data_IF_312813030131
#
_entry.id   IF_312813030131
#
_cell.length_a   1.000
_cell.length_b   1.000
_cell.length_c   1.000
_cell.angle_alpha   90.00
_cell.angle_beta   90.00
_cell.angle_gamma   90.00
#
_symmetry.space_group_name_H-M   'P 1'
#
loop_
_entity.id
_entity.type
_entity.pdbx_description
1 polymer ?
#
# COMPACT_ATOMS: atom_id res chain seq x y z
N UNK A 1 -8.52 3.82 16.15
CA UNK A 1 -7.12 3.68 15.77
C UNK A 1 -6.42 4.66 17.24
N UNK A 2 -5.55 4.41 17.82
CA UNK A 2 -5.13 5.42 18.82
C UNK A 2 -3.49 5.60 17.34
N UNK A 3 -3.61 6.75 16.92
CA UNK A 3 -1.99 7.61 16.45
C UNK A 3 -1.62 8.86 17.14
N UNK A 4 -0.74 8.76 16.93
CA UNK A 4 0.31 10.32 17.57
C UNK A 4 1.02 11.16 15.98
N UNK A 5 1.06 12.18 16.12
CA UNK A 5 2.20 12.89 15.49
C UNK A 5 3.10 13.35 15.99
N UNK A 6 3.95 12.78 14.94
CA UNK A 6 5.28 12.54 15.21
C UNK A 6 6.33 13.19 14.25
N UNK A 7 7.57 13.51 14.41
CA UNK A 7 8.32 14.29 13.10
C UNK A 7 8.70 13.45 11.99
N UNK A 8 8.91 14.43 10.88
CA UNK A 8 8.93 13.91 9.58
C UNK A 8 10.24 12.68 10.33
N UNK A 9 10.12 11.44 9.28
CA UNK A 9 11.17 10.86 9.21
C UNK A 9 12.60 11.13 8.30
N UNK A 10 13.51 11.12 8.23
CA UNK A 10 14.60 11.69 7.07
C UNK A 10 14.43 11.01 6.09
N UNK A 11 14.29 11.52 5.31
CA UNK A 11 14.33 11.04 4.19
C UNK A 11 13.09 10.90 3.02
N UNK A 12 11.55 10.85 3.97
CA UNK A 12 10.32 10.88 3.32
C UNK A 12 9.72 12.55 2.82
N UNK A 13 9.48 12.36 1.52
CA UNK A 13 8.94 13.50 1.22
C UNK A 13 7.83 13.73 0.80
N UNK A 14 6.92 14.80 0.36
CA UNK A 14 5.48 15.33 0.77
C UNK A 14 4.60 14.72 0.21
N UNK A 15 4.86 14.67 -1.49
CA UNK A 15 4.08 13.46 -2.33
C UNK A 15 4.96 12.93 -3.45
N UNK A 16 4.31 11.98 -3.87
CA UNK A 16 4.98 11.26 -5.08
C UNK A 16 3.64 10.01 -5.16
N UNK A 17 3.00 10.07 -6.50
CA UNK A 17 2.20 9.70 -7.20
C UNK A 17 2.90 9.12 -9.04
N UNK A 18 2.17 8.30 -9.41
CA UNK A 18 2.89 7.93 -11.08
C UNK A 18 1.98 7.69 -11.75
N UNK A 19 2.30 8.38 -12.59
CA UNK A 19 1.62 8.36 -14.10
C UNK A 19 2.09 7.00 -14.97
N UNK A 20 0.47 6.12 -14.99
CA UNK A 20 1.10 4.97 -15.48
C UNK A 20 0.18 4.31 -16.78
N UNK A 21 0.33 5.58 -17.84
CA UNK A 21 0.07 5.59 -19.02
C UNK A 21 0.63 4.37 -19.72
N UNK A 22 2.04 4.74 -19.75
CA UNK A 22 2.84 3.75 -20.14
C UNK A 22 2.74 2.28 -20.16
N UNK A 23 2.70 1.83 -18.91
CA UNK A 23 2.41 0.78 -18.39
C UNK A 23 0.81 0.45 -19.36
N UNK A 24 0.25 0.96 -18.98
CA UNK A 24 -1.35 0.59 -20.07
C UNK A 24 -1.25 0.63 -21.48
N UNK A 25 0.26 1.19 -22.04
CA UNK A 25 -0.30 1.21 -23.36
C UNK A 25 0.80 -0.25 -24.10
N UNK A 26 1.98 -0.25 -23.11
CA UNK A 26 3.08 -1.06 -23.66
C UNK A 26 2.58 -2.30 -23.27
N UNK A 27 1.78 -2.39 -22.25
CA UNK A 27 1.75 -3.86 -21.71
C UNK A 27 0.28 -4.45 -21.22
N UNK A 28 -0.32 -3.41 -21.57
CA UNK A 28 -2.14 -3.55 -21.61
C UNK A 28 -2.37 -4.29 -20.31
N UNK A 29 -1.82 -3.23 -19.45
CA UNK A 29 -2.01 -3.67 -18.00
C UNK A 29 -1.88 -2.09 -16.63
N UNK A 30 -2.87 -2.83 -16.16
CA UNK A 30 -3.63 -1.68 -15.43
C UNK A 30 -3.74 -2.07 -13.97
N UNK A 31 -3.28 -1.40 -12.65
CA UNK A 31 -3.76 -1.82 -11.57
C UNK A 31 -5.65 -1.74 -10.74
N UNK A 32 -6.23 -2.74 -10.70
CA UNK A 32 -7.60 -2.32 -10.68
C UNK A 32 -8.04 -2.59 -8.84
N UNK A 33 -7.06 -2.70 -8.19
CA UNK A 33 -7.59 -2.47 -6.72
C UNK A 33 -7.31 -0.96 -6.34
N UNK A 34 -8.43 -0.99 -5.46
CA UNK A 34 -8.47 0.52 -4.94
C UNK A 34 -8.06 0.49 -3.30
N UNK A 35 -8.31 1.54 -2.54
CA UNK A 35 -7.53 1.35 -1.40
C UNK A 35 -8.61 0.78 -0.14
N UNK A 36 -9.34 0.94 -0.58
CA UNK A 36 -10.38 -0.41 0.48
C UNK A 36 -10.17 -1.80 0.30
N UNK A 37 -9.95 -2.26 -1.16
CA UNK A 37 -8.95 -3.70 -0.96
C UNK A 37 -8.03 -3.64 -0.47
N UNK A 38 -7.29 -2.84 -1.03
CA UNK A 38 -5.71 -3.10 0.04
C UNK A 38 -6.06 -2.79 1.59
N UNK A 39 -6.88 -2.54 2.11
CA UNK A 39 -6.71 -2.50 3.24
C UNK A 39 -7.82 -3.47 4.03
N UNK A 40 -8.99 -3.78 3.51
CA UNK A 40 -9.50 -5.23 3.48
C UNK A 40 -8.36 -6.08 3.46
N UNK A 41 -8.05 -6.53 2.44
CA UNK A 41 -6.84 -7.64 2.42
C UNK A 41 -6.03 -7.92 3.10
N UNK A 42 -5.54 -6.74 3.25
CA UNK A 42 -4.09 -6.19 4.36
C UNK A 42 -4.61 -6.59 6.11
N UNK A 43 -5.88 -6.09 6.79
CA UNK A 43 -6.39 -6.79 7.59
C UNK A 43 -7.08 -8.60 7.36
N UNK A 44 -7.13 -8.80 6.69
CA UNK A 44 -7.65 -10.11 6.74
C UNK A 44 -6.30 -11.00 7.21
N UNK A 45 -5.05 -10.89 5.90
CA UNK A 45 -3.76 -11.50 6.48
C UNK A 45 -3.25 -11.28 7.79
N UNK A 46 -3.28 -10.01 8.49
CA UNK A 46 -2.78 -9.82 9.59
C UNK A 46 -3.85 -10.50 10.95
N UNK A 47 -5.31 -10.33 10.67
CA UNK A 47 -5.88 -11.18 11.44
C UNK A 47 -5.29 -12.66 11.80
N UNK A 48 -5.31 -13.13 10.28
CA UNK A 48 -4.98 -14.65 10.45
C UNK A 48 -4.33 -15.37 10.80
N UNK A 49 -2.73 -14.34 10.53
CA UNK A 49 -1.30 -15.21 11.50
C UNK A 49 -0.50 -13.56 12.25
N UNK A 50 -1.17 -13.50 13.14
CA UNK A 50 -1.04 -12.53 13.71
C UNK A 50 1.10 -12.01 13.89
N UNK A 51 1.56 -13.34 13.85
CA UNK A 51 2.65 -12.96 13.93
C UNK A 51 3.46 -13.88 12.96
N UNK A 52 2.84 -13.50 11.90
CA UNK A 52 3.32 -13.89 10.18
C UNK A 52 3.73 -14.78 10.09
N UNK A 53 4.61 -15.17 9.02
CA UNK A 53 5.20 -16.79 8.56
C UNK A 53 6.42 -17.36 9.77
N UNK A 54 5.96 -18.64 10.05
CA UNK A 54 7.21 -19.26 10.99
C UNK A 54 7.98 -19.57 9.74
N UNK A 55 9.29 -19.47 10.63
CA UNK A 55 10.51 -19.77 9.69
C UNK A 55 10.48 -21.27 9.53
#
# INVERSE_FOLDING_TARGET
MPYSIAPHRPGDIATSYADVTKAKDVLNWSAQLGIKDMCRDSWNWQKNNPEGYTD
#
